data_IF_861253402745
#
_entry.id   IF_861253402745
#
_cell.length_a   1.000
_cell.length_b   1.000
_cell.length_c   1.000
_cell.angle_alpha   90.00
_cell.angle_beta   90.00
_cell.angle_gamma   90.00
#
_symmetry.space_group_name_H-M   'P 1'
#
loop_
_entity.id
_entity.type
_entity.pdbx_description
1 polymer ?
#
# COMPACT_ATOMS: atom_id res chain seq x y z
N UNK A 1 -26.07 -19.00 7.24
CA UNK A 1 -24.46 -18.68 7.62
C UNK A 1 -25.01 -17.12 8.11
N UNK A 2 -24.67 -17.54 9.97
CA UNK A 2 -24.30 -16.76 10.91
C UNK A 2 -22.82 -16.11 10.72
N UNK A 3 -22.73 -14.89 10.40
CA UNK A 3 -21.82 -13.88 10.26
C UNK A 3 -21.42 -13.57 11.80
N UNK A 4 -20.25 -13.43 12.26
CA UNK A 4 -19.83 -13.62 14.09
C UNK A 4 -19.07 -12.23 13.87
N UNK A 5 -19.84 -11.58 12.96
CA UNK A 5 -19.51 -9.85 13.53
C UNK A 5 -20.59 -9.04 13.25
N UNK A 6 -20.59 -7.76 13.95
CA UNK A 6 -21.76 -7.29 14.06
C UNK A 6 -21.40 -5.79 12.98
N UNK A 7 -22.91 -5.62 12.30
CA UNK A 7 -22.51 -4.83 11.03
C UNK A 7 -23.55 -3.86 11.30
N UNK A 8 -23.30 -2.48 10.91
CA UNK A 8 -24.22 -1.45 11.24
C UNK A 8 -24.02 -0.51 10.02
N UNK A 9 -25.38 -0.02 9.69
CA UNK A 9 -25.61 0.77 8.34
C UNK A 9 -25.86 2.21 9.08
N UNK A 10 -24.68 3.08 8.48
CA UNK A 10 -24.57 4.27 9.06
C UNK A 10 -24.39 5.94 7.62
N UNK A 11 -25.12 6.72 8.06
CA UNK A 11 -24.72 7.39 6.83
C UNK A 11 -22.69 7.35 6.45
N UNK A 12 -22.55 8.08 5.41
CA UNK A 12 -21.70 8.41 4.64
C UNK A 12 -19.98 9.08 5.73
N UNK A 13 -20.76 10.01 6.34
CA UNK A 13 -20.10 11.11 7.00
C UNK A 13 -19.92 10.45 8.20
N UNK A 14 -20.58 9.93 8.90
CA UNK A 14 -20.61 9.29 10.19
C UNK A 14 -19.88 7.84 10.17
N UNK A 15 -20.07 7.09 9.26
CA UNK A 15 -18.84 6.28 8.92
C UNK A 15 -17.43 6.77 8.56
N UNK A 16 -17.24 7.63 7.70
CA UNK A 16 -15.99 8.39 7.80
C UNK A 16 -15.27 9.02 8.86
N UNK A 17 -16.63 9.58 9.90
CA UNK A 17 -16.29 9.93 11.10
C UNK A 17 -15.55 9.14 12.23
N UNK A 18 -16.05 8.24 12.16
CA UNK A 18 -15.94 6.62 13.04
C UNK A 18 -14.41 6.32 12.70
N UNK A 19 -14.31 6.15 11.36
CA UNK A 19 -12.89 6.01 10.72
C UNK A 19 -11.69 6.89 10.70
N UNK A 20 -12.20 8.06 11.41
CA UNK A 20 -11.31 9.57 11.34
C UNK A 20 -11.03 9.33 12.94
N UNK A 21 -11.65 8.84 13.54
CA UNK A 21 -12.02 8.77 15.69
C UNK A 21 -11.13 7.59 15.27
N UNK A 22 -10.63 7.01 14.74
CA UNK A 22 -10.36 5.24 15.21
C UNK A 22 -9.20 5.12 14.04
N UNK A 23 -8.95 5.89 13.05
CA UNK A 23 -8.40 5.28 11.80
C UNK A 23 -7.00 6.29 11.49
N UNK A 24 -6.01 7.09 12.15
CA UNK A 24 -4.64 7.43 11.79
C UNK A 24 -4.41 8.91 11.22
N UNK A 25 -5.24 9.59 11.89
CA UNK A 25 -4.53 11.22 11.89
C UNK A 25 -3.72 11.91 12.41
N UNK A 26 -2.91 10.57 12.63
CA UNK A 26 -1.31 10.78 13.22
C UNK A 26 -0.25 9.52 12.90
N UNK A 27 -0.87 8.46 12.62
CA UNK A 27 0.31 7.67 12.41
C UNK A 27 0.59 7.99 11.13
N UNK A 28 2.18 8.83 11.33
CA UNK A 28 2.99 8.56 10.07
C UNK A 28 2.75 7.49 9.86
N UNK A 29 2.44 6.30 8.75
CA UNK A 29 3.11 5.36 8.37
C UNK A 29 4.60 4.55 8.46
N UNK A 30 5.34 4.02 8.61
CA UNK A 30 6.38 3.60 8.61
C UNK A 30 6.94 3.46 7.86
N UNK A 31 6.13 3.42 6.76
CA UNK A 31 6.93 3.90 5.44
C UNK A 31 6.39 5.01 4.52
N UNK A 32 6.34 6.36 5.35
CA UNK A 32 6.30 7.39 4.92
C UNK A 32 7.44 7.85 4.40
N UNK A 33 8.94 6.85 4.84
CA UNK A 33 9.89 7.91 4.29
C UNK A 33 9.76 7.07 2.64
N UNK A 34 9.22 6.37 2.38
CA UNK A 34 9.35 5.19 0.71
C UNK A 34 8.51 6.32 -0.03
N UNK A 35 7.44 7.09 0.61
CA UNK A 35 6.42 7.76 -0.05
C UNK A 35 7.42 9.21 -0.57
N UNK A 36 7.54 9.61 0.96
CA UNK A 36 8.55 11.30 0.12
C UNK A 36 9.66 10.30 -0.68
N UNK A 37 10.58 9.55 -0.64
CA UNK A 37 11.62 9.24 -1.79
C UNK A 37 11.20 8.60 -2.61
N UNK A 38 9.58 8.16 -3.14
CA UNK A 38 8.78 8.22 -4.78
C UNK A 38 8.88 9.44 -5.20
N UNK A 39 8.87 10.66 -4.19
CA UNK A 39 8.38 11.75 -4.77
C UNK A 39 9.88 12.58 -5.00
N UNK A 40 10.82 12.17 -4.64
CA UNK A 40 12.12 12.71 -5.15
C UNK A 40 12.91 11.82 -6.66
N UNK A 41 13.01 10.86 -6.33
CA UNK A 41 13.12 10.05 -7.17
C UNK A 41 12.67 10.66 -9.11
N UNK A 42 13.57 10.38 -9.98
CA UNK A 42 13.13 10.30 -11.46
C UNK A 42 12.16 8.80 -11.52
N UNK A 43 10.93 8.81 -11.89
CA UNK A 43 9.90 8.13 -11.50
C UNK A 43 9.89 7.46 -13.17
N UNK A 44 10.81 7.58 -14.17
CA UNK A 44 10.48 7.06 -15.61
C UNK A 44 11.98 6.31 -15.54
N UNK A 45 12.59 6.53 -15.36
CA UNK A 45 14.69 6.20 -14.82
C UNK A 45 14.50 5.76 -13.29
N UNK A 46 14.23 5.63 -12.71
CA UNK A 46 14.58 5.25 -10.79
C UNK A 46 13.57 4.57 -10.54
N UNK A 47 14.25 3.58 -9.77
CA UNK A 47 13.25 2.34 -8.66
C UNK A 47 13.63 2.31 -7.28
N UNK A 48 12.95 2.16 -6.51
CA UNK A 48 13.32 1.99 -5.02
C UNK A 48 12.84 0.54 -4.75
N UNK A 49 14.10 0.20 -4.16
CA UNK A 49 14.12 -1.18 -3.66
C UNK A 49 14.02 -1.41 -2.11
N UNK A 50 13.53 -2.01 -1.71
CA UNK A 50 12.92 -2.76 0.10
C UNK A 50 13.29 -4.23 0.04
N UNK A 51 14.59 -4.06 1.18
CA UNK A 51 14.41 -5.68 1.75
C UNK A 51 14.51 -6.20 3.06
N UNK A 52 13.89 -7.22 3.40
CA UNK A 52 13.82 -7.28 4.72
C UNK A 52 12.59 -7.27 4.94
N UNK A 53 11.43 -7.61 4.63
CA UNK A 53 10.23 -6.77 4.60
C UNK A 53 9.20 -7.88 5.13
N UNK A 54 8.65 -8.17 6.13
CA UNK A 54 7.44 -9.09 6.53
C UNK A 54 6.19 -9.13 5.14
N UNK A 55 5.14 -10.19 5.77
CA UNK A 55 4.00 -10.20 4.22
C UNK A 55 3.20 -9.45 4.56
N UNK A 56 3.41 -8.28 5.63
CA UNK A 56 2.35 -7.40 6.27
C UNK A 56 2.48 -6.10 5.73
N UNK A 57 4.50 -6.02 6.03
CA UNK A 57 4.84 -5.25 4.98
C UNK A 57 4.83 -4.55 3.63
N UNK A 58 4.60 -5.40 2.64
CA UNK A 58 4.25 -5.38 1.57
C UNK A 58 2.91 -4.63 1.45
N UNK A 59 1.52 -5.24 2.05
CA UNK A 59 0.32 -4.78 2.30
C UNK A 59 0.27 -3.21 2.55
N UNK A 60 0.76 -3.26 3.80
CA UNK A 60 0.95 -1.95 4.27
C UNK A 60 1.67 -0.65 3.44
N UNK A 61 2.43 -1.37 2.65
CA UNK A 61 3.77 -0.53 1.33
C UNK A 61 2.15 -0.25 0.12
N UNK A 62 1.91 -1.06 -0.36
CA UNK A 62 0.43 -0.78 -1.15
C UNK A 62 -0.49 -0.11 -1.01
N UNK A 63 -1.03 -0.32 0.17
CA UNK A 63 -1.92 0.60 0.97
C UNK A 63 -1.53 1.67 0.73
N UNK A 64 -0.58 2.33 1.46
CA UNK A 64 0.31 3.90 1.45
C UNK A 64 0.06 4.29 0.30
N UNK A 65 1.28 3.82 -1.21
CA UNK A 65 1.57 4.27 -2.30
C UNK A 65 0.56 4.12 -3.33
N UNK A 66 -0.28 3.17 -2.98
CA UNK A 66 -2.07 3.44 -3.92
C UNK A 66 -3.17 4.17 -3.79
N UNK A 67 -3.12 4.53 -2.07
CA UNK A 67 -3.68 5.73 -1.38
C UNK A 67 -3.32 6.97 -1.85
N UNK A 68 -1.90 7.14 -2.13
CA UNK A 68 -1.39 8.91 -2.40
C UNK A 68 -1.34 9.18 -3.56
N UNK A 69 -0.70 7.92 -4.24
CA UNK A 69 -0.07 8.31 -5.44
C UNK A 69 -1.11 7.84 -6.57
N UNK A 70 -2.16 6.83 -6.43
CA UNK A 70 -3.16 5.74 -7.42
C UNK A 70 -2.04 4.90 -7.46
N UNK A 71 -3.00 3.78 -8.00
CA UNK A 71 -2.46 2.42 -8.45
C UNK A 71 -2.13 2.51 -10.22
N UNK A 72 -2.28 3.43 -10.99
CA UNK A 72 -2.41 3.89 -12.08
C UNK A 72 -0.99 4.12 -12.12
N UNK A 73 -0.44 4.90 -11.46
CA UNK A 73 1.03 5.76 -11.50
C UNK A 73 2.38 4.62 -10.78
N UNK A 74 1.77 3.92 -9.53
CA UNK A 74 2.71 3.16 -8.86
C UNK A 74 2.46 1.99 -8.50
N UNK A 75 3.21 1.01 -8.58
CA UNK A 75 3.76 -0.20 -8.97
C UNK A 75 4.26 -0.92 -7.73
N UNK A 76 3.94 -2.13 -7.11
CA UNK A 76 4.54 -2.36 -5.54
C UNK A 76 5.07 -3.67 -5.81
N UNK A 77 6.18 -4.15 -6.65
CA UNK A 77 6.22 -5.42 -7.22
C UNK A 77 6.85 -6.65 -6.07
N UNK A 78 6.89 -7.40 -5.55
CA UNK A 78 7.35 -8.42 -4.56
C UNK A 78 7.91 -9.85 -4.51
N UNK A 79 8.62 -10.12 -4.09
CA UNK A 79 9.35 -11.84 -4.41
C UNK A 79 9.87 -12.20 -2.74
N UNK A 80 8.93 -13.64 -2.32
CA UNK A 80 9.73 -14.19 -1.42
C UNK A 80 11.31 -13.94 -1.14
N UNK A 81 12.15 -14.44 -0.27
CA UNK A 81 13.56 -14.49 -0.05
C UNK A 81 13.72 -15.27 0.79
N UNK A 82 14.94 -16.49 0.69
CA UNK A 82 15.41 -17.53 1.34
C UNK A 82 14.87 -17.56 2.85
N UNK A 83 15.36 -16.50 3.43
CA UNK A 83 14.69 -16.42 4.60
C UNK A 83 13.54 -15.90 5.54
N UNK A 84 12.60 -16.48 4.32
CA UNK A 84 10.88 -16.39 4.50
C UNK A 84 10.46 -14.60 4.83
N UNK A 85 11.38 -13.72 4.45
CA UNK A 85 11.05 -12.24 4.58
C UNK A 85 11.28 -12.14 2.91
N UNK A 86 10.50 -10.67 2.38
CA UNK A 86 10.29 -10.40 1.25
C UNK A 86 11.32 -9.26 0.44
N UNK A 87 11.47 -9.44 -0.47
CA UNK A 87 12.20 -8.01 -1.13
C UNK A 87 11.27 -7.16 -2.06
N UNK A 88 10.88 -6.37 -2.38
CA UNK A 88 9.77 -5.21 -3.08
C UNK A 88 10.50 -3.71 -3.41
N UNK A 89 10.01 -3.65 -4.91
CA UNK A 89 10.49 -3.10 -5.81
C UNK A 89 9.07 -2.26 -5.76
N UNK A 90 9.28 -0.61 -5.78
CA UNK A 90 8.70 0.53 -6.12
C UNK A 90 9.13 1.03 -7.56
N UNK A 91 8.12 0.73 -8.29
CA UNK A 91 8.64 2.01 -9.42
C UNK A 91 6.79 2.68 -10.32
N UNK A 92 7.28 3.15 -11.79
CA UNK A 92 6.34 3.79 -12.04
C UNK A 92 6.03 2.45 -12.89
N UNK A 93 4.41 2.64 -12.70
CA UNK A 93 3.85 1.65 -13.85
C UNK A 93 3.76 2.33 -15.31
N UNK A 94 4.80 1.00 -16.10
CA UNK A 94 4.78 1.74 -17.53
C UNK A 94 3.60 0.83 -18.63
N UNK A 95 2.71 1.71 -18.90
CA UNK A 95 2.09 0.90 -19.73
C UNK A 95 0.48 0.09 -19.43
N UNK A 96 0.31 -0.36 -20.33
CA UNK A 96 -0.70 -1.81 -19.98
C UNK A 96 0.29 -2.78 -19.13
N UNK A 97 0.52 -3.10 -18.36
CA UNK A 97 0.58 -3.95 -17.25
C UNK A 97 -0.32 -3.91 -16.49
N UNK A 98 -1.08 -5.27 -16.73
CA UNK A 98 -2.26 -5.97 -16.11
C UNK A 98 -1.97 -5.59 -14.86
N UNK A 99 -2.79 -5.01 -14.08
CA UNK A 99 -3.14 -6.06 -12.61
C UNK A 99 -2.98 -7.62 -12.74
N UNK A 100 -2.05 -8.13 -12.35
CA UNK A 100 -2.86 -9.81 -11.71
C UNK A 100 -3.76 -9.63 -11.24
N UNK A 101 -4.84 -9.55 -11.60
CA UNK A 101 -5.91 -10.50 -10.76
C UNK A 101 -5.03 -11.33 -9.84
N UNK A 102 -5.27 -11.53 -8.68
CA UNK A 102 -4.85 -12.07 -7.26
C UNK A 102 -5.83 -13.32 -7.35
N UNK A 103 -5.62 -14.22 -7.95
CA UNK A 103 -6.25 -15.29 -7.99
C UNK A 103 -6.05 -16.47 -6.64
#
# INVERSE_FOLDING_TARGET
METDFEMEVKDREEAEHELGTSGGRGRTSRYEPVAQQWEEIDQDEESIVLEGLEKNDIQNLRNLLYRRFGKENVIVRSAQQEDETFKAVVRAREGSEYLRDDE
#
